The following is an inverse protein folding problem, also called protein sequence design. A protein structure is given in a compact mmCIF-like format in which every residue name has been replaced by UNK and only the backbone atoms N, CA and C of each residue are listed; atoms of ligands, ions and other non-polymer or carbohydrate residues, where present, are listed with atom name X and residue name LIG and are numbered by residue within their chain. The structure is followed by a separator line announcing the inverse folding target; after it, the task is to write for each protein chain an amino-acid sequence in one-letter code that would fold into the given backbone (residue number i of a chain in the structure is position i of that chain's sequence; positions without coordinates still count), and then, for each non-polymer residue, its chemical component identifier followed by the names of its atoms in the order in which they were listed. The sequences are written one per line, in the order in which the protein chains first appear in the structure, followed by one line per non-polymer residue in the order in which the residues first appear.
data_IF_083112174090
#
_entry.id   IF_083112174090
#
_cell.length_a   1.000
_cell.length_b   1.000
_cell.length_c   1.000
_cell.angle_alpha   90.00
_cell.angle_beta   90.00
_cell.angle_gamma   90.00
#
_symmetry.space_group_name_H-M   'P 1'
#
loop_
_entity.id
_entity.type
_entity.pdbx_description
1 polymer ?
#
# COMPACT_ATOMS: atom_id res chain seq x y z
N UNK A 1 16.39 3.04 -6.16
CA UNK A 1 15.21 3.19 -6.27
C UNK A 1 14.85 2.36 -4.42
N UNK A 2 13.86 2.58 -3.79
CA UNK A 2 13.90 1.64 -2.47
C UNK A 2 13.30 0.60 -3.41
N UNK A 3 13.44 -0.59 -2.37
CA UNK A 3 12.27 -1.70 -2.72
C UNK A 3 10.93 -1.46 -2.96
N UNK A 4 10.57 -0.84 -1.80
CA UNK A 4 9.24 -0.37 -1.33
C UNK A 4 8.89 0.59 -2.48
N UNK A 5 9.68 1.59 -2.94
CA UNK A 5 9.18 2.31 -4.00
C UNK A 5 8.62 1.32 -5.44
N UNK A 6 9.61 0.44 -5.33
CA UNK A 6 9.46 -0.22 -6.73
C UNK A 6 7.99 -1.06 -6.56
N UNK A 7 8.17 -1.67 -5.53
CA UNK A 7 6.66 -2.49 -5.05
C UNK A 7 5.05 -1.53 -5.39
N UNK A 8 5.23 -0.09 -4.91
CA UNK A 8 4.69 0.92 -4.71
C UNK A 8 3.91 1.13 -6.13
N UNK A 9 4.75 1.38 -7.22
CA UNK A 9 4.79 1.72 -8.65
C UNK A 9 3.92 0.47 -9.51
N UNK A 10 4.58 -0.51 -9.22
CA UNK A 10 4.21 -1.61 -9.94
C UNK A 10 2.37 -2.06 -9.51
N UNK A 11 2.20 -1.69 -8.04
CA UNK A 11 0.76 -1.92 -7.73
C UNK A 11 -0.09 -0.40 -8.17
N UNK A 12 0.46 0.34 -8.39
CA UNK A 12 -0.05 1.49 -9.18
C UNK A 12 0.16 1.34 -10.92
N UNK A 13 0.77 0.72 -11.37
CA UNK A 13 1.03 0.20 -12.35
C UNK A 13 -0.88 -0.73 -12.98
N UNK A 14 -1.10 -2.00 -11.93
CA UNK A 14 -1.67 -2.90 -12.26
C UNK A 14 -3.09 -2.22 -11.88
N UNK A 15 -2.90 -1.58 -10.61
CA UNK A 15 -4.21 -0.94 -10.80
C UNK A 15 -4.80 0.01 -12.35
N UNK A 16 -3.65 1.08 -12.16
CA UNK A 16 -3.84 1.65 -14.00
C UNK A 16 -4.89 0.57 -15.29
N UNK A 17 -3.77 -0.61 -15.25
CA UNK A 17 -4.13 -1.38 -16.27
C UNK A 17 -5.80 -1.82 -15.80
N UNK A 18 -5.60 -2.49 -14.45
CA UNK A 18 -7.25 -2.90 -14.44
C UNK A 18 -8.45 -1.63 -14.81
N UNK A 19 -8.24 -0.01 -14.45
CA UNK A 19 -9.17 0.68 -15.08
C UNK A 19 -9.24 0.76 -16.24
N UNK A 20 -8.57 0.22 -17.26
CA UNK A 20 -8.64 0.13 -18.97
C UNK A 20 -8.89 -0.89 -19.48
N UNK A 21 -8.71 -1.79 -18.77
CA UNK A 21 -9.37 -3.04 -19.84
C UNK A 21 -11.02 -3.77 -18.94
N UNK A 22 -11.20 -4.57 -19.82
CA UNK A 22 -12.38 -5.47 -19.17
C UNK A 22 -12.61 -6.63 -19.27
N UNK A 23 -13.53 -7.10 -18.99
CA UNK A 23 -13.37 -8.67 -19.04
C UNK A 23 -12.75 -9.29 -18.16
N UNK A 24 -11.97 -10.53 -18.79
CA UNK A 24 -11.06 -11.73 -17.61
C UNK A 24 -9.94 -10.93 -17.78
N UNK A 25 -9.80 -9.60 -18.83
CA UNK A 25 -8.54 -9.10 -18.60
C UNK A 25 -8.33 -8.01 -17.73
N UNK A 26 -9.80 -7.33 -17.06
CA UNK A 26 -9.71 -6.71 -15.82
C UNK A 26 -10.00 -7.56 -14.72
N UNK A 27 -9.99 -9.01 -14.77
CA UNK A 27 -9.84 -9.74 -13.78
C UNK A 27 -8.54 -10.09 -13.10
N UNK A 28 -8.08 -10.51 -14.39
CA UNK A 28 -6.85 -10.38 -14.13
C UNK A 28 -5.83 -9.57 -13.59
N UNK A 29 -5.61 -8.32 -14.11
CA UNK A 29 -5.52 -6.99 -13.43
C UNK A 29 -5.98 -6.62 -12.27
N UNK A 30 -7.32 -7.03 -11.83
CA UNK A 30 -7.32 -7.07 -10.21
C UNK A 30 -6.47 -7.73 -9.83
N UNK A 31 -6.54 -9.09 -9.62
CA UNK A 31 -5.77 -9.84 -9.17
C UNK A 31 -4.24 -9.25 -8.86
N UNK A 32 -3.64 -9.15 -9.79
CA UNK A 32 -2.48 -8.69 -9.81
C UNK A 32 -1.83 -7.19 -9.39
N UNK A 33 -3.16 -6.71 -9.24
CA UNK A 33 -3.06 -5.33 -8.50
C UNK A 33 -3.32 -5.84 -6.84
N UNK A 34 -3.90 -6.65 -6.11
CA UNK A 34 -4.32 -7.16 -4.92
C UNK A 34 -2.69 -7.68 -4.46
N UNK A 35 -1.89 -8.61 -5.79
CA UNK A 35 -0.97 -9.02 -5.26
C UNK A 35 0.08 -7.98 -5.05
N UNK A 36 0.19 -7.21 -5.94
CA UNK A 36 1.22 -6.30 -5.50
C UNK A 36 0.80 -5.37 -4.86
N UNK A 37 -0.61 -4.72 -4.50
CA UNK A 37 -0.99 -3.78 -3.20
C UNK A 37 -0.05 -4.11 -1.79
N UNK A 38 -0.39 -5.86 -1.57
CA UNK A 38 -0.14 -6.50 -0.49
C UNK A 38 1.60 -6.72 -0.91
N UNK A 39 2.29 -7.16 -1.53
CA UNK A 39 3.59 -7.24 -1.62
C UNK A 39 4.22 -5.66 -0.92
N UNK A 40 3.74 -4.36 -1.51
CA UNK A 40 4.45 -3.29 -1.04
C UNK A 40 3.83 -2.89 0.55
N UNK A 41 2.44 -3.10 0.97
CA UNK A 41 2.29 -3.54 2.56
C UNK A 41 3.43 -3.49 3.11
N UNK A 42 3.87 -5.22 2.61
CA UNK A 42 4.66 -6.43 3.59
C UNK A 42 5.87 -5.37 3.44
N UNK A 43 6.31 -4.39 2.70
CA UNK A 43 8.19 -3.36 2.38
C UNK A 43 7.52 -2.60 2.98
N UNK A 44 6.16 -1.27 3.48
CA UNK A 44 6.10 -0.48 4.33
C UNK A 44 6.37 -1.40 5.73
N UNK A 45 5.33 -2.40 5.89
CA UNK A 45 5.70 -2.99 7.41
C UNK A 45 7.38 -2.91 7.84
N UNK A 46 7.78 -3.24 7.28
CA UNK A 46 9.67 -3.74 7.51
C UNK A 46 10.39 -1.89 7.48
N UNK A 47 9.97 -1.05 6.59
CA UNK A 47 10.08 0.16 6.50
C UNK A 47 9.63 0.71 8.18
N UNK A 48 8.09 0.48 8.40
CA UNK A 48 8.13 1.27 9.31
C UNK A 48 8.92 0.84 10.41
N UNK A 49 9.46 -0.26 10.65
CA UNK A 49 10.18 -0.78 12.29
C UNK A 49 11.52 0.04 11.94
N UNK A 50 11.79 0.38 11.18
CA UNK A 50 12.78 1.12 10.76
C UNK A 50 13.10 2.80 11.34
N UNK A 51 11.95 3.38 11.53
CA UNK A 51 11.06 4.67 11.96
C UNK A 51 11.90 5.00 13.39
N UNK A 52 12.08 5.75 13.82
CA UNK A 52 12.68 6.66 15.31
C UNK A 52 12.79 7.63 15.37
N UNK A 53 12.19 8.60 16.10
CA UNK A 53 10.73 7.88 16.94
C UNK A 53 10.16 6.99 15.81
N UNK A 54 8.79 6.32 16.23
CA UNK A 54 7.81 5.67 15.32
C UNK A 54 6.63 7.07 15.89
N UNK A 55 5.83 6.99 14.87
CA UNK A 55 4.43 7.48 14.93
C UNK A 55 3.72 6.75 15.64
N UNK A 56 2.86 6.82 16.74
CA UNK A 56 1.88 6.58 18.03
C UNK A 56 0.24 6.85 17.01
N UNK A 57 0.07 7.00 15.87
CA UNK A 57 -1.69 7.15 15.44
C UNK A 57 -1.20 7.90 13.94
N UNK A 58 -2.79 7.75 13.49
CA UNK A 58 -2.76 7.85 11.74
C UNK A 58 -2.56 9.10 11.84
N UNK A 59 -2.92 10.35 12.26
CA UNK A 59 -2.36 11.55 12.46
C UNK A 59 -0.91 12.32 12.05
N UNK A 60 -0.66 11.45 12.92
CA UNK A 60 1.37 11.54 13.06
C UNK A 60 1.69 10.54 12.23
N UNK A 61 1.72 9.76 11.61
CA UNK A 61 1.59 8.51 10.51
C UNK A 61 1.30 9.79 9.21
N UNK A 62 0.10 9.93 8.90
CA UNK A 62 0.43 10.72 7.73
C UNK A 62 1.35 12.43 7.65
N UNK A 63 1.38 12.91 8.79
CA UNK A 63 2.64 13.72 8.30
C UNK A 63 3.74 13.22 8.19
N UNK A 64 4.08 11.71 8.12
CA UNK A 64 5.60 11.62 7.64
C UNK A 64 5.97 11.67 6.08
N UNK A 65 6.72 11.73 5.93
CA UNK A 65 7.14 13.00 4.27
C UNK A 65 7.00 11.82 3.10
N UNK A 66 7.12 10.10 3.18
CA UNK A 66 7.26 9.29 2.61
C UNK A 66 6.05 8.66 2.76
N UNK A 67 5.06 8.46 3.95
CA UNK A 67 4.09 8.21 3.71
C UNK A 67 2.66 9.27 2.97
N UNK A 68 2.88 10.48 3.02
CA UNK A 68 1.91 11.64 2.52
C UNK A 68 2.51 11.83 0.76
N UNK A 69 3.71 10.68 0.20
CA UNK A 69 4.07 11.40 -1.27
C UNK A 69 3.98 9.79 -1.60
N UNK A 70 3.06 8.67 -0.83
CA UNK A 70 2.44 7.70 -1.51
C UNK A 70 0.86 8.09 -1.46
N UNK A 71 0.36 9.06 -0.29
CA UNK A 71 -0.95 9.28 -0.22
C UNK A 71 -1.30 10.02 -1.32
N UNK A 72 -0.17 10.79 -1.83
CA UNK A 72 -0.68 11.63 -2.60
C UNK A 72 -1.12 11.20 -4.47
N UNK A 73 -0.02 10.04 -4.42
CA UNK A 73 0.00 9.27 -5.92
C UNK A 73 -1.43 8.06 -5.50
N UNK A 74 -1.85 7.43 -4.36
CA UNK A 74 -2.97 6.57 -4.42
C UNK A 74 -3.77 6.56 -4.76
N UNK A 75 -4.82 6.71 -5.40
CA UNK A 75 -6.02 6.48 -6.03
C UNK A 75 -7.20 6.67 -4.83
N UNK A 76 -7.79 7.59 -4.85
CA UNK A 76 -8.99 7.51 -4.01
C UNK A 76 -9.64 6.17 -3.63
N UNK A 77 -10.33 5.99 -4.74
CA UNK A 77 -10.93 4.35 -4.39
C UNK A 77 -9.71 3.54 -3.42
N UNK A 78 -8.39 3.53 -3.39
CA UNK A 78 -7.19 2.62 -2.99
C UNK A 78 -7.15 3.42 -1.12
N UNK A 79 -7.36 4.37 -1.16
CA UNK A 79 -6.54 5.28 -0.33
C UNK A 79 -7.00 4.30 1.30
N UNK A 80 -8.12 4.32 1.17
CA UNK A 80 -8.90 4.06 2.57
C UNK A 80 -8.31 2.71 2.79
N UNK A 81 -7.80 1.52 1.71
CA UNK A 81 -7.30 0.57 2.07
C UNK A 81 -5.85 0.73 2.48
N UNK A 82 -5.25 1.47 2.09
CA UNK A 82 -4.13 2.11 2.36
C UNK A 82 -4.10 2.47 3.79
N UNK A 83 -5.14 3.74 3.49
CA UNK A 83 -5.18 3.62 5.58
C UNK A 83 -5.22 2.31 6.53
N UNK A 84 -6.35 1.54 6.71
CA UNK A 84 -6.54 0.67 7.10
C UNK A 84 -5.24 -0.33 7.54
N UNK A 85 -4.44 -0.85 6.89
CA UNK A 85 -3.48 -1.22 6.42
C UNK A 85 -2.12 -0.28 6.78
N UNK A 86 -2.00 0.88 6.96
CA UNK A 86 -1.23 1.50 7.81
C UNK A 86 -1.68 1.81 9.74
N UNK A 87 -3.34 1.73 9.61
CA UNK A 87 -3.50 1.52 11.22
C UNK A 87 -3.35 -0.04 11.67
N UNK A 88 -3.21 -1.14 11.28
CA UNK A 88 -3.52 -2.25 11.54
C UNK A 88 -1.38 -2.13 11.73
N UNK A 89 -1.00 -1.45 11.14
CA UNK A 89 0.97 -1.58 11.22
C UNK A 89 0.97 -1.11 12.66
N UNK A 90 0.27 0.57 12.98
CA UNK A 90 0.49 1.18 13.93
C UNK A 90 0.04 0.40 14.82
N UNK A 91 -1.07 -0.41 15.28
CA UNK A 91 -1.40 -0.93 16.14
C UNK A 91 -0.90 -2.50 16.07
N UNK A 92 0.54 -2.65 15.70
CA UNK A 92 0.80 -4.00 15.92
C UNK A 92 0.28 -5.04 15.45
N UNK A 93 -0.72 -5.13 14.79
CA UNK A 93 -1.76 -6.16 13.98
C UNK A 93 -1.13 -6.56 13.34
N UNK A 94 -0.99 -7.86 13.59
CA UNK A 94 -0.12 -8.98 12.25
C UNK A 94 -1.60 -9.68 11.63
N UNK A 95 -1.60 -8.79 10.40
CA UNK A 95 -2.45 -9.18 9.57
C UNK A 95 -2.41 -10.76 8.81
N UNK A 96 -3.15 -11.87 9.30
CA UNK A 96 -2.66 -13.19 8.50
C UNK A 96 -3.80 -13.24 6.96
N UNK A 97 -3.31 -13.29 6.38
CA UNK A 97 -4.06 -13.01 4.97
C UNK A 97 -4.15 -15.06 4.58
N UNK A 98 -4.94 -15.15 4.19
CA UNK A 98 -5.23 -16.86 3.54
C UNK A 98 -5.66 -16.44 2.46
N UNK A 99 -4.38 -16.85 1.51
CA UNK A 99 -4.48 -17.41 0.07
C UNK A 99 -5.72 -18.20 -0.22
#
# INVERSE_FOLDING_TARGET
MKKIDEYFETAMEAWGMMQKTSDDEGAEWAERFERYFYEFIDELKKWWETLDPKPLNIEEAEEVPEIKNWMEQIPAPVQINFLTELEDIIDGIDTVRFD
#
